data_IF_843231377170
#
_entry.id   IF_843231377170
#
_cell.length_a   1.000
_cell.length_b   1.000
_cell.length_c   1.000
_cell.angle_alpha   90.00
_cell.angle_beta   90.00
_cell.angle_gamma   90.00
#
_symmetry.space_group_name_H-M   'P 1'
#
loop_
_entity.id
_entity.type
_entity.pdbx_description
1 polymer ?
#
# COMPACT_ATOMS: atom_id res chain seq x y z
N UNK A 1 3.37 -48.58 -7.70
CA UNK A 1 4.45 -48.15 -6.41
C UNK A 1 3.64 -47.36 -5.56
N UNK A 2 3.57 -47.69 -4.17
CA UNK A 2 3.02 -47.09 -2.86
C UNK A 2 3.63 -46.11 -2.77
N UNK A 3 3.48 -45.13 -2.71
CA UNK A 3 3.93 -43.63 -1.65
C UNK A 3 3.64 -43.85 -0.47
N UNK A 4 4.91 -43.49 0.68
CA UNK A 4 4.53 -43.33 2.06
C UNK A 4 3.47 -42.26 2.21
N UNK A 5 2.86 -43.18 3.22
CA UNK A 5 1.24 -42.38 4.42
C UNK A 5 2.51 -41.00 5.03
N UNK A 6 2.31 -39.42 4.44
CA UNK A 6 3.49 -38.39 5.69
C UNK A 6 2.21 -38.17 6.63
N UNK A 7 3.23 -39.18 7.70
CA UNK A 7 2.82 -38.00 9.17
C UNK A 7 2.39 -36.99 9.34
N UNK A 8 1.15 -36.53 9.41
CA UNK A 8 0.34 -35.46 9.90
C UNK A 8 1.14 -35.38 11.00
N UNK A 9 1.80 -34.48 11.67
CA UNK A 9 2.09 -34.14 13.01
C UNK A 9 1.42 -33.06 13.35
N UNK A 10 0.67 -33.52 14.41
CA UNK A 10 -0.43 -32.04 14.81
C UNK A 10 0.98 -30.94 15.30
N UNK A 11 0.28 -29.85 14.76
CA UNK A 11 0.81 -28.38 15.14
C UNK A 11 0.29 -28.25 16.64
N UNK A 12 2.14 -27.56 17.39
CA UNK A 12 1.54 -27.60 18.93
C UNK A 12 0.13 -26.46 19.20
N UNK A 13 -0.66 -27.04 19.33
CA UNK A 13 -1.68 -26.01 20.23
C UNK A 13 -1.70 -25.16 21.18
N UNK A 14 -1.33 -24.13 21.00
CA UNK A 14 -0.57 -23.06 22.13
C UNK A 14 -1.54 -23.10 23.53
N UNK A 15 -1.10 -23.46 24.40
CA UNK A 15 -1.54 -23.88 25.57
C UNK A 15 -3.00 -23.31 25.92
N UNK A 16 -4.42 -23.20 26.11
CA UNK A 16 -4.92 -22.66 25.94
C UNK A 16 -5.56 -22.17 27.13
N UNK A 17 -5.35 -20.37 27.76
CA UNK A 17 -5.62 -19.94 29.15
C UNK A 17 -6.52 -20.94 29.39
N UNK A 18 -7.73 -21.76 29.39
CA UNK A 18 -8.64 -22.53 29.79
C UNK A 18 -7.93 -23.99 30.39
N UNK A 19 -6.66 -24.39 29.62
CA UNK A 19 -5.73 -25.56 30.02
C UNK A 19 -5.17 -25.12 31.22
N UNK A 20 -4.62 -24.37 31.23
CA UNK A 20 -3.66 -23.42 32.39
C UNK A 20 -4.57 -23.53 33.42
N UNK A 21 -5.58 -22.71 33.37
CA UNK A 21 -6.57 -22.25 34.32
C UNK A 21 -6.70 -24.11 34.87
N UNK A 22 -6.97 -24.75 34.61
CA UNK A 22 -6.84 -26.29 34.76
C UNK A 22 -5.84 -26.89 35.51
N UNK A 23 -5.12 -26.59 34.97
CA UNK A 23 -3.70 -27.75 35.27
C UNK A 23 -3.32 -26.85 36.96
N UNK A 24 -3.64 -25.44 36.80
CA UNK A 24 -3.17 -24.70 38.11
C UNK A 24 -4.53 -24.93 39.31
N UNK A 25 -5.72 -25.47 39.26
CA UNK A 25 -6.87 -26.00 39.79
C UNK A 25 -6.20 -27.30 40.32
N UNK A 26 -5.65 -27.94 39.70
CA UNK A 26 -5.21 -29.45 40.14
C UNK A 26 -4.36 -29.18 41.25
N UNK A 27 -3.12 -28.39 41.20
CA UNK A 27 -2.34 -28.30 42.11
C UNK A 27 -2.74 -27.33 43.04
N UNK A 28 -3.85 -26.65 43.02
CA UNK A 28 -4.20 -26.40 44.10
C UNK A 28 -4.86 -27.44 45.11
N UNK A 29 -5.39 -28.50 44.41
CA UNK A 29 -6.18 -29.26 45.56
C UNK A 29 -4.57 -30.70 46.15
N UNK A 30 -3.67 -30.49 46.22
CA UNK A 30 -2.93 -31.17 46.62
C UNK A 30 -1.89 -30.97 47.73
N UNK A 31 -2.53 -29.34 48.01
CA UNK A 31 -1.68 -28.50 48.55
C UNK A 31 -2.52 -28.80 50.28
N UNK A 32 -3.79 -29.47 50.80
CA UNK A 32 -4.56 -29.20 51.97
C UNK A 32 -3.68 -30.40 53.11
N UNK A 33 -2.74 -30.24 53.27
CA UNK A 33 -2.55 -30.98 54.31
C UNK A 33 -1.09 -30.81 55.41
N UNK A 34 -0.58 -29.84 55.68
CA UNK A 34 0.33 -29.65 56.57
C UNK A 34 0.39 -27.57 57.01
N UNK A 35 0.76 -27.73 58.60
CA UNK A 35 0.64 -26.74 59.42
C UNK A 35 1.09 -25.17 59.01
N UNK A 36 0.98 -24.00 59.85
CA UNK A 36 0.65 -22.71 59.44
C UNK A 36 2.05 -22.10 58.88
N UNK A 37 3.40 -22.82 58.32
CA UNK A 37 3.92 -22.49 58.18
C UNK A 37 3.82 -22.65 56.16
N UNK A 38 2.97 -23.78 55.85
CA UNK A 38 2.84 -24.11 54.40
C UNK A 38 1.68 -22.97 53.94
N UNK A 39 1.15 -22.39 54.81
CA UNK A 39 -0.17 -21.30 55.05
C UNK A 39 0.88 -20.20 54.08
N UNK A 40 1.56 -19.63 54.77
CA UNK A 40 2.42 -18.54 54.09
C UNK A 40 2.61 -18.76 53.03
N UNK A 41 3.41 -20.14 52.55
CA UNK A 41 4.03 -20.42 51.28
C UNK A 41 2.97 -20.48 50.58
N UNK A 42 1.86 -21.03 50.64
CA UNK A 42 0.88 -20.84 49.42
C UNK A 42 -0.19 -19.85 49.27
N UNK A 43 -0.13 -19.01 50.31
CA UNK A 43 -0.81 -17.34 50.11
C UNK A 43 0.61 -16.32 49.09
N UNK A 44 1.66 -16.77 49.52
CA UNK A 44 2.80 -15.98 48.44
C UNK A 44 2.72 -16.56 47.36
N UNK A 45 2.37 -17.74 46.68
CA UNK A 45 2.68 -18.34 45.31
C UNK A 45 0.82 -18.06 44.87
N UNK A 46 0.50 -17.99 45.67
CA UNK A 46 -0.93 -17.60 45.02
C UNK A 46 -1.22 -15.84 44.44
N UNK A 47 -0.58 -14.87 45.70
CA UNK A 47 -0.26 -13.70 44.79
C UNK A 47 0.75 -13.75 43.44
N UNK A 48 1.42 -14.39 43.58
CA UNK A 48 2.61 -14.48 42.89
C UNK A 48 1.74 -14.76 41.67
N UNK A 49 1.34 -15.85 41.23
CA UNK A 49 0.61 -16.23 40.01
C UNK A 49 -0.27 -14.91 39.45
N UNK A 50 -0.77 -14.65 40.57
CA UNK A 50 -2.17 -13.31 40.51
C UNK A 50 -1.42 -12.69 39.58
N UNK A 51 -0.57 -12.32 40.22
CA UNK A 51 0.27 -10.64 39.53
C UNK A 51 1.14 -11.25 38.28
N UNK A 52 1.67 -12.38 37.77
CA UNK A 52 1.88 -13.01 36.74
C UNK A 52 0.57 -13.11 35.91
N UNK A 53 -0.27 -13.22 36.25
CA UNK A 53 -1.57 -13.62 35.28
C UNK A 53 -1.73 -12.11 34.74
N UNK A 54 -2.29 -11.04 36.13
CA UNK A 54 -2.34 -9.92 35.51
C UNK A 54 -1.46 -9.17 34.51
N UNK A 55 0.27 -9.63 34.80
CA UNK A 55 1.31 -8.67 33.69
C UNK A 55 1.15 -9.54 31.95
N UNK A 56 0.46 -10.63 32.74
CA UNK A 56 0.52 -11.55 31.26
C UNK A 56 -0.79 -10.93 30.41
N UNK A 57 -2.00 -11.13 31.08
CA UNK A 57 -3.20 -10.34 30.05
C UNK A 57 -3.77 -8.94 30.00
N UNK A 58 -2.10 -7.91 30.37
CA UNK A 58 -1.34 -6.37 29.91
C UNK A 58 -0.68 -7.07 28.84
N UNK A 59 0.26 -7.51 28.83
CA UNK A 59 0.68 -8.04 27.98
C UNK A 59 0.46 -8.10 26.49
N UNK A 60 -0.42 -8.97 26.66
CA UNK A 60 -1.55 -9.58 25.64
C UNK A 60 -2.01 -8.31 24.84
N UNK A 61 -3.04 -8.02 26.14
CA UNK A 61 -3.65 -6.77 25.43
C UNK A 61 -2.92 -5.61 24.48
N UNK A 62 -1.60 -5.30 25.47
CA UNK A 62 -0.41 -4.10 24.51
C UNK A 62 -0.19 -4.56 23.01
N UNK A 63 0.02 -5.95 23.00
CA UNK A 63 0.43 -6.65 22.09
C UNK A 63 -0.67 -6.01 21.06
N UNK A 64 -2.08 -6.73 21.20
CA UNK A 64 -3.08 -6.70 20.43
C UNK A 64 -3.63 -5.22 19.56
N UNK A 65 -3.25 -4.37 20.77
CA UNK A 65 -3.61 -3.16 20.18
C UNK A 65 -2.27 -2.72 19.40
N UNK A 66 -1.24 -2.65 19.45
CA UNK A 66 0.05 -2.22 18.64
C UNK A 66 -0.49 -3.22 17.49
N UNK A 67 -0.55 -4.53 17.36
CA UNK A 67 -0.67 -5.15 16.08
C UNK A 67 -1.75 -4.50 15.53
N UNK A 68 -2.77 -3.71 15.86
CA UNK A 68 -4.03 -3.28 15.11
C UNK A 68 -3.61 -2.03 14.66
N UNK A 69 -3.15 -1.00 15.54
CA UNK A 69 -2.44 0.29 14.66
C UNK A 69 -1.90 -0.10 13.64
N UNK A 70 -0.75 -0.79 13.85
CA UNK A 70 0.85 -1.00 12.79
C UNK A 70 -0.63 -1.72 11.57
N UNK A 71 -1.19 -2.39 11.41
CA UNK A 71 -1.86 -3.21 10.63
C UNK A 71 -3.05 -2.09 9.75
N UNK A 72 -3.52 -1.14 10.47
CA UNK A 72 -4.29 -0.04 10.08
C UNK A 72 -3.49 0.89 8.76
N UNK A 73 -2.06 1.47 10.10
CA UNK A 73 -1.36 2.39 8.91
C UNK A 73 -0.57 1.49 7.79
N UNK A 74 -0.58 0.25 7.78
CA UNK A 74 0.23 -0.06 6.43
C UNK A 74 -0.59 -0.84 5.50
N UNK A 75 -2.26 -0.76 6.01
CA UNK A 75 -2.56 -0.83 5.01
C UNK A 75 -3.35 0.62 4.54
N UNK A 76 -3.34 2.13 5.27
CA UNK A 76 -3.52 3.13 4.93
C UNK A 76 -2.08 3.46 3.80
N UNK A 77 -0.55 3.44 4.14
CA UNK A 77 0.11 3.50 3.17
C UNK A 77 0.27 2.81 1.80
N UNK A 78 -0.33 1.72 2.04
CA UNK A 78 -0.57 0.55 0.82
C UNK A 78 -1.80 1.22 -0.40
N UNK A 79 -2.71 1.49 0.29
CA UNK A 79 -3.74 2.22 -0.03
C UNK A 79 -3.64 4.00 -1.31
N UNK A 80 -2.55 4.36 -0.27
CA UNK A 80 -1.71 5.47 -0.61
C UNK A 80 -0.77 5.06 -2.27
N UNK A 81 0.10 4.37 -1.97
CA UNK A 81 0.78 3.67 -2.97
C UNK A 81 0.42 3.58 -4.22
N UNK A 82 -1.15 2.05 -3.97
CA UNK A 82 -1.76 2.01 -5.18
C UNK A 82 -2.42 3.23 -5.94
N UNK A 83 -3.02 4.49 -4.88
CA UNK A 83 -3.38 5.21 -6.31
C UNK A 83 -2.53 6.31 -6.40
N UNK A 84 -1.06 6.61 -6.18
CA UNK A 84 0.07 7.09 -6.70
C UNK A 84 0.03 6.08 -7.94
N UNK A 85 0.63 5.02 -7.99
CA UNK A 85 1.26 4.05 -8.83
C UNK A 85 -0.05 3.73 -9.97
N UNK A 86 -1.84 4.28 -9.74
CA UNK A 86 -2.73 4.25 -10.58
C UNK A 86 -2.30 5.69 -11.33
N UNK A 87 -2.24 7.09 -10.32
CA UNK A 87 -2.23 8.59 -11.26
C UNK A 87 -1.02 8.45 -11.84
N UNK A 88 0.32 7.59 -11.89
CA UNK A 88 1.65 7.76 -12.67
C UNK A 88 1.61 7.07 -13.64
N UNK A 89 0.53 5.39 -13.49
CA UNK A 89 -0.15 4.74 -15.13
C UNK A 89 -0.63 5.40 -16.01
N UNK A 90 -1.89 6.11 -15.11
CA UNK A 90 -2.28 7.28 -16.24
C UNK A 90 -1.73 8.15 -16.75
N UNK A 91 -1.05 8.87 -16.30
CA UNK A 91 -0.06 9.48 -17.07
C UNK A 91 1.11 9.28 -18.46
N UNK A 92 1.32 8.17 -17.89
CA UNK A 92 2.30 7.35 -18.89
C UNK A 92 1.15 6.96 -19.85
N UNK A 93 -0.29 6.46 -19.82
CA UNK A 93 -0.85 6.38 -21.02
C UNK A 93 -1.31 7.65 -21.42
N UNK A 94 -1.91 8.33 -20.72
CA UNK A 94 -1.89 9.90 -21.50
C UNK A 94 -0.88 10.78 -22.20
N UNK A 95 0.53 10.41 -21.69
CA UNK A 95 1.68 11.10 -22.46
C UNK A 95 1.56 9.80 -23.73
N UNK A 96 1.59 8.86 -23.75
CA UNK A 96 1.42 7.89 -25.12
C UNK A 96 0.43 8.64 -26.31
N UNK A 97 -0.44 8.34 -25.56
CA UNK A 97 -1.81 8.63 -26.93
C UNK A 97 -1.55 10.35 -26.68
N UNK A 98 -1.05 10.98 -26.37
CA UNK A 98 -0.84 12.55 -26.91
C UNK A 98 0.34 12.63 -28.11
N UNK A 99 1.55 12.01 -27.45
CA UNK A 99 2.69 11.57 -28.33
C UNK A 99 2.01 10.82 -30.01
N UNK A 100 0.93 10.12 -29.75
CA UNK A 100 0.30 9.29 -31.20
C UNK A 100 0.11 9.90 -31.79
N UNK A 101 -1.20 10.97 -30.98
CA UNK A 101 -1.98 12.07 -31.72
C UNK A 101 -1.25 13.21 -32.45
N UNK A 102 0.26 13.83 -31.69
CA UNK A 102 0.83 14.52 -32.56
C UNK A 102 1.51 13.92 -33.31
N UNK A 103 2.14 13.03 -33.33
CA UNK A 103 2.75 12.24 -34.69
C UNK A 103 2.25 11.83 -35.94
N UNK A 104 0.95 11.75 -35.28
CA UNK A 104 -0.46 11.39 -36.10
C UNK A 104 -0.20 13.34 -37.24
N UNK A 105 -0.50 14.10 -36.53
CA UNK A 105 -0.72 15.37 -36.65
C UNK A 105 0.50 15.96 -37.47
N UNK A 106 1.50 15.61 -36.88
CA UNK A 106 3.36 16.30 -37.46
C UNK A 106 3.39 15.36 -39.26
N UNK A 107 2.83 14.25 -39.10
CA UNK A 107 3.30 13.45 -40.16
C UNK A 107 2.32 14.15 -41.49
N UNK A 108 0.89 14.12 -41.35
CA UNK A 108 -0.12 14.79 -41.95
C UNK A 108 0.35 15.93 -42.39
N UNK A 109 0.71 17.01 -41.41
CA UNK A 109 1.33 18.63 -41.98
C UNK A 109 2.63 18.53 -42.85
N UNK A 110 3.39 17.52 -42.21
CA UNK A 110 5.32 16.95 -43.39
C UNK A 110 4.83 16.80 -44.57
N UNK A 111 3.46 16.10 -44.76
CA UNK A 111 3.01 15.50 -46.38
C UNK A 111 2.02 16.48 -47.00
N UNK A 112 1.95 18.38 -46.35
CA UNK A 112 1.30 19.46 -46.69
C UNK A 112 -0.46 18.19 -46.71
N UNK A 113 -0.68 17.44 -46.12
CA UNK A 113 -2.40 16.79 -46.43
C UNK A 113 -2.34 17.66 -44.98
N UNK A 114 -3.32 18.89 -45.02
CA UNK A 114 -3.78 19.42 -43.99
C UNK A 114 -5.37 18.86 -43.77
N UNK A 115 -6.17 18.72 -44.57
CA UNK A 115 -7.04 17.83 -44.24
C UNK A 115 -7.00 17.08 -42.90
N UNK A 116 -5.79 16.11 -43.22
CA UNK A 116 -5.57 14.40 -42.55
C UNK A 116 -5.14 15.44 -40.92
N UNK A 117 -4.24 16.89 -41.19
CA UNK A 117 -3.83 17.60 -39.86
C UNK A 117 -4.83 17.56 -39.00
N UNK A 118 -5.88 18.09 -39.86
CA UNK A 118 -7.01 19.11 -39.30
C UNK A 118 -7.83 17.98 -37.86
N UNK A 119 -7.73 16.42 -39.13
CA UNK A 119 -8.41 15.51 -38.44
C UNK A 119 -7.64 15.23 -36.79
N UNK A 120 -6.40 14.99 -37.31
CA UNK A 120 -5.40 14.60 -35.89
C UNK A 120 -5.52 15.99 -34.81
N UNK A 121 -5.61 17.04 -35.08
CA UNK A 121 -5.66 17.98 -33.94
C UNK A 121 -6.74 18.25 -33.36
N UNK A 122 -8.17 17.53 -34.15
CA UNK A 122 -9.42 17.79 -33.43
C UNK A 122 -9.22 16.36 -32.19
N UNK A 123 -8.52 15.59 -32.26
CA UNK A 123 -8.28 14.58 -31.48
C UNK A 123 -7.57 14.91 -30.03
N UNK A 124 -6.61 15.93 -29.86
CA UNK A 124 -5.98 16.30 -28.93
C UNK A 124 -6.80 16.94 -27.80
N UNK A 125 -6.52 15.97 -26.72
CA UNK A 125 -7.01 16.53 -25.14
C UNK A 125 -7.23 18.10 -25.06
N UNK A 126 -8.33 18.10 -24.86
CA UNK A 126 -7.86 19.67 -24.17
C UNK A 126 -7.28 20.21 -23.71
N UNK A 127 -6.00 19.84 -22.52
CA UNK A 127 -5.28 19.71 -21.80
C UNK A 127 -4.00 19.73 -22.23
N UNK A 128 -3.70 19.07 -23.74
CA UNK A 128 -2.55 18.86 -24.54
C UNK A 128 -2.54 19.96 -25.59
N UNK A 129 -4.02 20.17 -26.33
CA UNK A 129 -3.78 21.05 -26.91
C UNK A 129 -3.74 22.40 -26.27
N UNK A 130 -3.42 22.93 -25.17
CA UNK A 130 -2.98 24.09 -24.65
C UNK A 130 -1.67 24.31 -25.20
N UNK A 131 -1.02 23.13 -24.59
CA UNK A 131 0.43 22.89 -24.68
C UNK A 131 1.08 23.14 -25.93
N UNK A 132 0.05 22.24 -27.04
CA UNK A 132 0.39 22.70 -28.63
C UNK A 132 0.40 23.48 -29.27
N UNK A 133 -0.72 24.52 -29.07
CA UNK A 133 -0.80 26.29 -29.16
C UNK A 133 0.28 26.95 -28.67
N UNK A 134 0.55 27.14 -27.55
CA UNK A 134 2.00 27.45 -27.15
C UNK A 134 2.82 26.73 -27.62
N UNK A 135 3.55 25.72 -28.07
CA UNK A 135 4.65 25.14 -28.64
C UNK A 135 4.29 25.91 -30.67
N UNK A 136 3.21 25.84 -31.06
CA UNK A 136 3.09 26.16 -32.39
C UNK A 136 3.63 28.24 -32.37
N UNK A 137 3.35 28.89 -31.51
CA UNK A 137 3.45 30.33 -30.92
C UNK A 137 4.98 30.14 -30.75
N UNK A 138 6.15 29.29 -30.59
CA UNK A 138 7.56 29.25 -30.43
C UNK A 138 8.03 28.96 -32.38
N UNK A 139 7.28 29.17 -33.18
CA UNK A 139 7.77 29.01 -34.32
C UNK A 139 8.25 27.78 -34.64
N UNK A 140 7.91 26.84 -34.21
CA UNK A 140 9.34 25.44 -34.04
C UNK A 140 9.48 25.18 -35.31
N UNK A 141 8.83 25.07 -36.34
CA UNK A 141 9.75 25.29 -37.96
C UNK A 141 10.72 26.28 -38.54
N UNK A 142 11.10 27.52 -37.74
CA UNK A 142 11.79 28.46 -38.51
C UNK A 142 12.25 28.95 -37.14
N UNK A 143 12.71 28.60 -35.92
CA UNK A 143 13.07 28.73 -34.82
C UNK A 143 14.27 27.47 -34.47
N UNK A 144 15.40 27.76 -34.52
CA UNK A 144 16.43 26.74 -34.35
C UNK A 144 16.05 26.11 -32.59
N UNK A 145 15.44 27.47 -31.76
CA UNK A 145 15.56 26.87 -30.20
C UNK A 145 14.30 27.00 -29.88
N UNK A 146 13.35 26.39 -30.98
CA UNK A 146 11.73 25.61 -30.27
C UNK A 146 12.10 24.75 -29.46
N UNK A 147 11.52 24.58 -28.53
CA UNK A 147 11.37 23.41 -28.04
C UNK A 147 10.72 22.24 -28.71
N UNK A 148 11.69 20.86 -28.89
CA UNK A 148 11.45 19.43 -29.44
C UNK A 148 10.03 19.16 -29.86
N UNK A 149 8.67 19.66 -28.88
CA UNK A 149 7.75 19.24 -29.38
C UNK A 149 6.77 19.58 -28.08
N UNK A 150 5.12 19.63 -28.26
CA UNK A 150 4.14 20.34 -26.80
C UNK A 150 4.64 19.80 -25.44
N UNK A 151 4.89 18.50 -25.67
CA UNK A 151 5.50 17.89 -24.35
C UNK A 151 6.74 18.17 -23.81
N UNK A 152 7.21 19.57 -24.34
CA UNK A 152 8.38 19.89 -23.90
C UNK A 152 8.08 21.11 -23.09
N UNK A 153 6.75 21.69 -23.60
CA UNK A 153 5.99 23.05 -22.91
C UNK A 153 5.85 22.96 -21.48
N UNK A 154 6.19 24.19 -20.88
CA UNK A 154 5.20 24.58 -19.50
C UNK A 154 4.01 23.94 -19.21
N UNK A 155 3.75 24.28 -20.30
CA UNK A 155 1.79 24.39 -20.03
C UNK A 155 1.62 22.70 -20.30
N UNK A 156 2.43 21.82 -20.93
CA UNK A 156 2.32 20.53 -20.85
C UNK A 156 1.76 19.91 -19.52
N UNK A 157 0.81 19.70 -19.26
CA UNK A 157 0.21 19.25 -17.85
C UNK A 157 -0.05 17.74 -18.05
N UNK A 158 0.63 16.75 -17.75
CA UNK A 158 -0.06 15.07 -17.45
C UNK A 158 -1.15 14.73 -16.60
N UNK A 159 -2.48 14.79 -16.67
CA UNK A 159 -3.60 14.69 -15.69
C UNK A 159 -3.01 13.24 -15.19
N UNK A 160 -3.29 13.84 -13.54
CA UNK A 160 -2.56 12.45 -12.63
C UNK A 160 -1.47 12.70 -11.61
N UNK A 161 -0.30 13.78 -12.78
CA UNK A 161 0.63 14.58 -11.66
C UNK A 161 0.09 15.31 -10.81
N UNK A 162 -1.23 15.98 -10.92
CA UNK A 162 -1.48 16.80 -10.28
C UNK A 162 -1.89 16.21 -8.62
N UNK A 163 -2.45 15.11 -9.12
CA UNK A 163 -3.00 14.00 -7.91
C UNK A 163 -2.01 13.24 -7.27
N UNK A 164 -0.90 13.06 -7.98
CA UNK A 164 0.37 12.42 -7.10
C UNK A 164 1.33 13.27 -6.13
N UNK A 165 1.17 14.63 -6.43
CA UNK A 165 2.17 16.09 -5.70
C UNK A 165 0.94 15.80 -4.43
N UNK A 166 -0.46 15.86 -4.73
CA UNK A 166 -0.81 15.93 -3.39
C UNK A 166 -0.77 14.74 -2.03
N UNK A 167 -0.32 13.88 -2.56
CA UNK A 167 -0.19 12.62 -1.23
C UNK A 167 1.63 12.27 -1.04
N UNK A 168 2.35 13.71 -1.53
CA UNK A 168 3.54 14.08 -0.52
C UNK A 168 3.26 14.61 0.61
#
# INVERSE_FOLDING_TARGET
LVLPDGDNQPVSEGLSATDVGKEIGQHAKHAGGQGRHNRALSIGEAVLLSIVTIVAAWSGYSAAKWGTESSIALAQASSTRARANRAFEESVTFRAADASTFNAWFTAYLFGDQEAAAVAERRFRPQYRVAFEAWLATDPFTNPDAPAGPQSMPEYVPTGLADSRLLD
#
